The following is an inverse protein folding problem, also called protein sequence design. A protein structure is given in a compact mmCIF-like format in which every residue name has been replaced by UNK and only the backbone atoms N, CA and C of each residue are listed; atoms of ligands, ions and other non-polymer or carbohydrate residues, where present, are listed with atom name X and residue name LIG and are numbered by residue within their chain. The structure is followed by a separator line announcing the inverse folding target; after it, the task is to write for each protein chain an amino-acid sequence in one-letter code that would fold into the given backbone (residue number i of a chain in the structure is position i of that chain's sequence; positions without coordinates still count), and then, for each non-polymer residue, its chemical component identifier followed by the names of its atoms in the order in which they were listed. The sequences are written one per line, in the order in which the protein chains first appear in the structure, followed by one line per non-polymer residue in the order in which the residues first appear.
data_IF_557147026124
#
_entry.id   IF_557147026124
#
_cell.length_a   1.000
_cell.length_b   1.000
_cell.length_c   1.000
_cell.angle_alpha   90.00
_cell.angle_beta   90.00
_cell.angle_gamma   90.00
#
_symmetry.space_group_name_H-M   'P 1'
#
loop_
_entity.id
_entity.type
_entity.pdbx_description
1 polymer ?
#
# COMPACT_ATOMS: atom_id res chain seq x y z
N UNK A 1 13.34 8.49 -44.40
CA UNK A 1 14.67 8.85 -44.87
C UNK A 1 16.02 8.70 -43.85
N UNK A 2 16.73 7.69 -44.15
CA UNK A 2 17.67 7.96 -42.89
C UNK A 2 18.93 6.80 -43.61
N UNK A 3 20.13 7.24 -44.57
CA UNK A 3 20.87 6.69 -44.98
C UNK A 3 22.31 7.17 -44.41
N UNK A 4 22.06 6.07 -43.16
CA UNK A 4 23.29 6.00 -42.53
C UNK A 4 24.14 4.34 -41.93
N UNK A 5 23.55 3.64 -42.51
CA UNK A 5 23.54 2.10 -41.78
C UNK A 5 24.52 0.96 -42.02
N UNK A 6 25.43 1.61 -43.30
CA UNK A 6 25.79 0.69 -44.43
C UNK A 6 27.80 0.63 -43.75
N UNK A 7 27.98 1.60 -43.31
CA UNK A 7 29.28 2.39 -43.05
C UNK A 7 30.09 2.11 -41.90
N UNK A 8 29.42 1.39 -40.41
CA UNK A 8 30.03 0.73 -39.63
C UNK A 8 30.81 -0.53 -39.71
N UNK A 9 30.35 -1.34 -40.44
CA UNK A 9 31.08 -2.96 -40.91
C UNK A 9 32.10 -2.61 -41.69
N UNK A 10 32.54 -1.41 -43.02
CA UNK A 10 33.29 -1.27 -43.06
C UNK A 10 34.68 -0.48 -42.65
N UNK A 11 33.89 0.46 -41.89
CA UNK A 11 35.11 1.28 -41.22
C UNK A 11 35.67 0.81 -39.91
N UNK A 12 35.54 -0.35 -39.30
CA UNK A 12 35.78 -1.37 -38.29
C UNK A 12 37.29 -2.14 -39.18
N UNK A 13 36.75 -2.63 -40.13
CA UNK A 13 37.74 -3.30 -40.85
C UNK A 13 39.12 -2.26 -41.33
N UNK A 14 38.49 -0.88 -42.01
CA UNK A 14 39.23 -0.25 -42.27
C UNK A 14 40.33 0.85 -41.56
N UNK A 15 39.62 0.75 -40.03
CA UNK A 15 40.02 1.87 -39.00
C UNK A 15 41.27 0.85 -38.05
N UNK A 16 40.84 -0.56 -38.17
CA UNK A 16 41.72 -1.51 -37.91
C UNK A 16 43.32 -1.79 -38.84
N UNK A 17 43.30 -0.82 -40.12
CA UNK A 17 44.16 -0.82 -41.21
C UNK A 17 45.03 0.08 -41.51
N UNK A 18 45.52 1.53 -40.20
CA UNK A 18 46.66 1.49 -40.44
C UNK A 18 47.41 1.60 -39.45
N UNK A 19 46.92 1.13 -38.64
CA UNK A 19 47.83 0.85 -37.13
C UNK A 19 48.46 -0.85 -37.16
N UNK A 20 49.39 -1.40 -37.85
CA UNK A 20 49.97 -2.89 -37.34
C UNK A 20 49.87 -3.44 -36.19
N UNK A 21 49.85 -4.45 -35.68
CA UNK A 21 49.33 -4.72 -34.74
C UNK A 21 50.79 -5.18 -33.93
N UNK A 22 51.66 -4.42 -33.92
CA UNK A 22 53.01 -3.89 -32.66
C UNK A 22 53.21 -2.10 -32.67
N UNK A 23 53.22 -2.02 -31.73
CA UNK A 23 53.76 -0.49 -31.50
C UNK A 23 55.22 -0.48 -31.77
N UNK A 24 55.64 -0.61 -32.63
CA UNK A 24 56.45 -0.70 -33.73
C UNK A 24 57.32 0.62 -33.72
N UNK A 25 56.01 1.97 -34.05
CA UNK A 25 56.79 3.38 -34.06
C UNK A 25 56.05 3.99 -32.84
N UNK A 26 57.22 4.85 -32.18
CA UNK A 26 56.29 5.27 -30.79
C UNK A 26 55.40 6.67 -31.36
N UNK A 27 55.05 6.48 -32.13
CA UNK A 27 53.88 7.24 -32.36
C UNK A 27 52.56 7.75 -31.41
N UNK A 28 52.17 6.29 -30.76
CA UNK A 28 51.52 6.47 -29.87
C UNK A 28 51.96 7.07 -28.69
N UNK A 29 52.63 8.18 -28.20
CA UNK A 29 53.33 9.04 -27.49
C UNK A 29 53.03 10.21 -27.83
N UNK A 30 52.74 10.80 -29.42
CA UNK A 30 52.06 11.88 -29.35
C UNK A 30 50.92 12.36 -29.39
N UNK A 31 50.34 11.33 -29.48
CA UNK A 31 48.65 11.09 -29.63
C UNK A 31 48.29 11.86 -28.45
N UNK A 32 47.42 12.02 -28.11
CA UNK A 32 46.43 12.89 -26.75
C UNK A 32 45.67 11.62 -26.47
N UNK A 33 45.74 11.71 -25.08
CA UNK A 33 44.67 10.13 -24.58
C UNK A 33 43.43 10.33 -24.96
N UNK A 34 42.89 11.40 -25.42
CA UNK A 34 41.28 10.96 -25.82
C UNK A 34 41.18 11.26 -27.00
N UNK A 35 42.37 11.23 -27.96
CA UNK A 35 42.47 10.35 -29.30
C UNK A 35 42.48 9.11 -29.55
N UNK A 36 43.79 8.30 -28.54
CA UNK A 36 44.16 6.92 -28.88
C UNK A 36 42.23 6.34 -27.94
N UNK A 37 41.80 7.01 -27.21
CA UNK A 37 40.11 6.60 -26.50
C UNK A 37 39.14 6.76 -28.11
N UNK A 38 39.16 7.61 -28.43
CA UNK A 38 37.97 7.46 -29.66
C UNK A 38 39.11 6.66 -30.85
N UNK A 39 39.98 5.77 -31.06
CA UNK A 39 40.61 5.32 -32.70
C UNK A 39 40.57 3.21 -31.39
N UNK A 40 40.78 3.63 -30.31
CA UNK A 40 40.29 2.16 -29.43
C UNK A 40 39.00 2.13 -29.67
N UNK A 41 37.85 3.18 -29.43
CA UNK A 41 36.32 2.76 -29.64
C UNK A 41 36.06 2.42 -31.15
N UNK A 42 36.75 2.99 -31.93
CA UNK A 42 36.50 2.49 -33.30
C UNK A 42 36.62 1.73 -33.90
N UNK A 43 38.26 0.87 -33.46
CA UNK A 43 38.65 -0.32 -33.41
C UNK A 43 37.93 -1.13 -32.74
N UNK A 44 36.75 -1.15 -32.04
CA UNK A 44 36.09 -2.09 -30.93
C UNK A 44 37.07 -2.94 -29.96
N UNK A 45 37.77 -1.90 -29.27
CA UNK A 45 38.60 -2.91 -28.26
C UNK A 45 38.43 -2.04 -27.25
N UNK A 46 37.70 -2.54 -26.08
CA UNK A 46 37.65 -1.80 -24.57
C UNK A 46 38.73 -0.97 -24.13
N UNK A 47 40.25 -1.85 -24.10
CA UNK A 47 41.09 -1.25 -23.48
C UNK A 47 42.66 -1.16 -24.93
N UNK A 48 43.40 -0.18 -24.66
CA UNK A 48 44.39 0.34 -25.71
C UNK A 48 45.23 -0.09 -24.93
N UNK A 49 46.52 -1.40 -25.30
CA UNK A 49 47.31 -1.17 -24.62
C UNK A 49 48.28 -0.24 -25.92
N UNK A 50 48.89 0.74 -24.98
CA UNK A 50 49.71 1.35 -25.69
C UNK A 50 51.11 1.49 -24.82
N UNK A 51 52.37 1.93 -25.27
CA UNK A 51 54.02 1.69 -25.22
C UNK A 51 54.08 2.19 -23.31
N UNK A 52 53.11 3.45 -22.97
CA UNK A 52 53.45 4.05 -21.65
C UNK A 52 52.33 3.67 -20.92
N UNK A 53 51.19 3.43 -21.32
CA UNK A 53 49.94 3.70 -20.11
C UNK A 53 48.88 2.42 -20.93
N UNK A 54 47.85 1.83 -20.75
CA UNK A 54 46.83 1.37 -20.55
C UNK A 54 45.69 2.26 -20.65
N UNK A 55 45.37 2.94 -21.83
CA UNK A 55 44.21 3.37 -21.92
C UNK A 55 42.97 3.45 -22.08
N UNK A 56 41.79 3.12 -21.35
CA UNK A 56 40.55 2.50 -21.04
C UNK A 56 39.59 3.25 -21.47
N UNK A 57 38.41 2.33 -22.28
CA UNK A 57 37.42 3.86 -22.90
C UNK A 57 36.41 3.57 -21.75
N UNK A 58 36.29 2.89 -21.05
CA UNK A 58 35.18 3.08 -19.84
C UNK A 58 35.74 3.45 -18.90
N UNK A 59 36.44 3.97 -18.73
CA UNK A 59 37.03 5.40 -17.48
C UNK A 59 36.10 6.34 -17.52
N UNK A 60 36.19 6.67 -16.18
CA UNK A 60 35.07 8.36 -16.20
C UNK A 60 33.63 8.38 -16.67
N UNK A 61 33.33 6.79 -16.75
CA UNK A 61 31.88 6.81 -17.46
C UNK A 61 31.20 6.48 -16.50
N UNK A 62 29.81 6.63 -16.13
CA UNK A 62 28.84 5.79 -15.82
C UNK A 62 28.77 4.64 -16.44
N UNK A 63 27.61 3.85 -15.28
CA UNK A 63 27.86 2.23 -15.72
C UNK A 63 27.08 2.27 -17.04
N UNK A 64 25.63 3.03 -16.76
CA UNK A 64 24.69 3.10 -18.02
C UNK A 64 25.43 3.23 -19.44
N UNK A 65 26.34 4.55 -19.41
CA UNK A 65 27.45 4.58 -20.64
C UNK A 65 28.18 3.88 -21.09
N UNK A 66 28.77 2.89 -19.74
CA UNK A 66 29.79 2.04 -20.21
C UNK A 66 29.07 0.93 -21.11
N UNK A 67 27.82 0.24 -20.55
CA UNK A 67 27.19 -0.36 -20.87
C UNK A 67 26.36 -0.19 -22.87
N UNK A 68 26.33 1.58 -22.86
CA UNK A 68 25.68 1.25 -24.18
C UNK A 68 27.28 1.60 -25.13
N UNK A 69 28.52 1.70 -24.84
CA UNK A 69 29.93 1.62 -25.22
C UNK A 69 29.86 0.63 -26.04
N UNK A 70 29.38 -0.76 -25.06
CA UNK A 70 29.38 -2.22 -25.08
C UNK A 70 28.28 -2.59 -26.35
N UNK A 71 26.78 -2.08 -26.48
CA UNK A 71 26.19 -2.45 -27.25
C UNK A 71 25.94 -1.39 -28.64
N UNK A 72 26.53 -0.37 -28.76
CA UNK A 72 26.77 0.45 -29.95
C UNK A 72 28.51 0.18 -30.69
N UNK A 73 29.26 -0.22 -30.22
CA UNK A 73 30.62 -0.08 -30.97
C UNK A 73 31.32 -1.29 -30.31
N UNK A 74 31.70 -2.28 -29.34
CA UNK A 74 32.25 -3.17 -29.05
C UNK A 74 31.58 -4.59 -29.96
N UNK A 75 30.25 -4.84 -29.79
CA UNK A 75 29.66 -5.58 -30.10
C UNK A 75 29.19 -5.40 -31.60
N UNK A 76 29.20 -6.61 -32.52
CA UNK A 76 28.59 -6.25 -33.78
C UNK A 76 26.90 -6.00 -34.02
N UNK A 77 26.69 -5.29 -34.86
CA UNK A 77 24.80 -4.74 -34.97
C UNK A 77 23.70 -5.65 -34.76
N UNK A 78 23.86 -6.81 -35.01
CA UNK A 78 23.96 -8.30 -34.33
C UNK A 78 23.15 -8.74 -33.88
N UNK A 79 24.36 -8.30 -32.36
CA UNK A 79 23.79 -8.57 -31.26
C UNK A 79 22.91 -8.34 -30.52
N UNK A 80 22.64 -8.87 -29.39
CA UNK A 80 21.05 -8.93 -28.85
C UNK A 80 21.63 -7.90 -27.55
N UNK A 81 20.55 -7.33 -26.59
CA UNK A 81 20.64 -6.68 -25.32
C UNK A 81 21.46 -7.51 -24.39
N UNK A 82 20.85 -8.74 -24.35
CA UNK A 82 21.51 -9.64 -23.31
C UNK A 82 22.61 -10.11 -23.64
N UNK A 83 23.35 -10.18 -24.57
CA UNK A 83 24.69 -10.36 -25.44
C UNK A 83 25.84 -9.01 -24.62
N UNK A 84 25.23 -7.53 -25.27
CA UNK A 84 25.75 -6.95 -24.29
C UNK A 84 26.06 -6.53 -23.01
N UNK A 85 25.00 -7.00 -21.99
CA UNK A 85 25.24 -7.38 -20.58
C UNK A 85 26.03 -8.59 -20.23
N UNK A 86 25.95 -9.55 -21.08
CA UNK A 86 26.87 -10.13 -20.60
C UNK A 86 28.52 -9.76 -20.57
N UNK A 87 28.76 -9.33 -21.69
CA UNK A 87 29.72 -8.56 -22.22
C UNK A 87 30.59 -7.25 -21.39
N UNK A 88 29.25 -6.81 -20.68
CA UNK A 88 29.36 -6.05 -19.70
C UNK A 88 29.79 -6.53 -18.43
N UNK A 89 28.75 -7.62 -17.90
CA UNK A 89 29.39 -8.16 -16.77
C UNK A 89 30.42 -8.60 -16.66
N UNK A 90 31.16 -9.45 -17.67
CA UNK A 90 32.15 -10.07 -17.86
C UNK A 90 33.43 -8.70 -17.64
N UNK A 91 32.94 -7.70 -18.58
CA UNK A 91 33.82 -6.54 -18.69
C UNK A 91 34.27 -5.68 -16.42
N UNK A 92 33.08 -5.23 -16.07
CA UNK A 92 32.99 -5.39 -14.24
C UNK A 92 33.41 -6.36 -13.38
N UNK A 93 33.44 -7.48 -14.10
CA UNK A 93 33.91 -9.08 -12.74
C UNK A 93 35.61 -8.86 -13.04
N UNK A 94 36.24 -8.41 -14.40
CA UNK A 94 37.03 -8.49 -14.35
C UNK A 94 37.66 -9.46 -14.87
N UNK A 95 36.74 -10.83 -15.58
CA UNK A 95 36.52 -11.77 -16.20
C UNK A 95 37.31 -11.88 -17.46
N UNK A 96 37.96 -10.69 -18.37
CA UNK A 96 37.97 -10.55 -19.13
C UNK A 96 39.61 -10.43 -19.46
N UNK A 97 40.30 -10.70 -20.65
CA UNK A 97 41.71 -10.63 -20.92
C UNK A 97 42.36 -9.24 -20.59
N UNK A 98 41.74 -8.00 -20.52
CA UNK A 98 42.08 -6.87 -20.14
C UNK A 98 41.60 -6.30 -18.41
N UNK A 99 41.32 -7.82 -17.40
CA UNK A 99 40.91 -7.17 -16.51
C UNK A 99 39.61 -6.39 -16.07
N UNK A 100 39.35 -5.79 -15.02
CA UNK A 100 38.50 -5.19 -14.90
C UNK A 100 38.71 -3.80 -15.82
N UNK A 101 37.85 -3.02 -16.11
CA UNK A 101 38.22 -1.85 -16.83
C UNK A 101 36.55 -1.28 -16.90
N UNK A 102 35.49 -1.79 -16.22
CA UNK A 102 34.09 -1.02 -16.55
C UNK A 102 33.95 -0.61 -15.14
N UNK A 103 32.72 0.29 -14.51
CA UNK A 103 32.35 0.28 -13.59
C UNK A 103 31.30 -0.53 -13.05
N UNK A 104 31.13 -0.52 -11.70
CA UNK A 104 30.04 -1.79 -11.14
C UNK A 104 28.68 -0.51 -11.54
N UNK A 105 27.72 -1.45 -11.83
CA UNK A 105 26.42 -1.01 -12.22
C UNK A 105 25.72 -0.88 -10.77
N UNK A 106 26.20 0.07 -9.74
CA UNK A 106 25.39 0.82 -8.27
C UNK A 106 25.07 1.96 -8.75
N UNK A 107 23.33 2.03 -7.80
CA UNK A 107 22.23 2.66 -7.52
C UNK A 107 23.04 4.27 -7.68
N UNK A 108 22.17 4.78 -7.90
CA UNK A 108 22.60 5.94 -8.26
C UNK A 108 22.86 7.33 -6.87
N UNK A 109 22.79 6.87 -6.00
CA UNK A 109 22.94 7.32 -4.91
C UNK A 109 24.08 7.06 -3.76
N UNK A 110 24.53 6.24 -4.55
CA UNK A 110 25.85 5.56 -4.88
C UNK A 110 27.28 5.80 -5.75
N UNK A 111 26.63 6.44 -6.36
CA UNK A 111 27.32 7.26 -7.55
C UNK A 111 28.63 8.14 -7.04
N UNK A 112 30.05 7.51 -7.18
CA UNK A 112 31.02 9.01 -6.35
C UNK A 112 30.91 8.70 -4.66
N UNK A 113 30.72 7.43 -4.29
CA UNK A 113 31.65 7.10 -3.17
C UNK A 113 32.67 6.43 -3.23
N UNK A 114 33.96 6.50 -2.67
CA UNK A 114 35.09 6.26 -3.33
C UNK A 114 34.55 4.49 -2.75
N UNK A 115 34.76 3.55 -3.52
CA UNK A 115 34.98 2.30 -3.41
C UNK A 115 35.46 1.84 -1.84
N UNK A 116 34.41 1.63 -1.18
CA UNK A 116 34.94 0.97 0.19
C UNK A 116 35.70 0.28 -0.34
N UNK A 117 36.83 0.02 0.39
CA UNK A 117 37.52 -1.02 0.00
C UNK A 117 37.21 -1.71 0.82
N UNK A 118 36.97 -3.13 0.74
CA UNK A 118 36.86 -4.11 1.43
C UNK A 118 36.60 -3.94 2.90
N UNK A 119 36.11 -3.34 3.33
CA UNK A 119 35.34 -3.81 4.86
C UNK A 119 34.41 -5.26 4.95
N UNK A 120 35.61 -6.17 5.19
CA UNK A 120 35.43 -7.59 5.16
C UNK A 120 34.06 -8.12 5.98
N UNK A 121 32.52 -7.86 5.41
CA UNK A 121 31.41 -7.87 6.31
C UNK A 121 30.50 -9.02 5.32
N UNK A 122 30.63 -10.35 5.12
CA UNK A 122 29.82 -11.63 4.88
C UNK A 122 29.70 -11.20 3.30
N UNK A 123 29.23 -12.24 2.40
CA UNK A 123 28.83 -12.77 0.73
C UNK A 123 27.52 -12.07 0.50
N UNK A 124 27.17 -10.69 1.02
CA UNK A 124 26.32 -10.34 0.58
C UNK A 124 26.20 -9.93 -0.49
N UNK A 125 25.22 -10.08 -1.44
CA UNK A 125 25.66 -9.71 -3.04
C UNK A 125 25.40 -8.43 -3.50
N UNK A 126 26.72 -7.83 -4.03
CA UNK A 126 26.73 -6.74 -4.25
C UNK A 126 25.55 -5.72 -4.59
N UNK A 127 25.29 -4.76 -4.03
CA UNK A 127 24.17 -3.87 -4.55
C UNK A 127 24.31 -3.06 -5.98
N UNK A 128 23.19 -3.56 -6.92
CA UNK A 128 22.86 -3.02 -8.31
C UNK A 128 21.99 -2.28 -7.94
N UNK A 129 21.95 -1.26 -9.48
CA UNK A 129 20.93 -0.50 -9.46
C UNK A 129 19.65 -0.86 -9.79
N UNK A 130 18.37 -0.85 -9.97
CA UNK A 130 17.18 -1.12 -10.33
C UNK A 130 17.45 -1.54 -11.74
N UNK A 131 18.00 -0.30 -12.78
CA UNK A 131 18.04 -0.84 -14.13
C UNK A 131 18.81 -2.29 -14.52
N UNK A 132 19.98 -1.97 -13.91
CA UNK A 132 20.48 -3.07 -14.13
C UNK A 132 19.86 -4.77 -14.16
N UNK A 133 18.87 -4.16 -12.77
CA UNK A 133 18.25 -5.34 -12.65
C UNK A 133 17.40 -5.93 -13.64
N UNK A 134 16.51 -4.77 -14.29
CA UNK A 134 15.91 -4.83 -15.18
C UNK A 134 15.67 -5.30 -16.07
N UNK A 135 16.99 -4.54 -16.50
CA UNK A 135 18.03 -5.19 -18.40
C UNK A 135 18.18 -7.08 -17.81
N UNK A 136 18.97 -7.00 -16.71
CA UNK A 136 18.94 -8.59 -16.23
C UNK A 136 17.45 -9.81 -16.52
N UNK A 137 16.65 -8.85 -15.94
CA UNK A 137 15.25 -9.67 -16.28
C UNK A 137 14.26 -9.55 -17.29
N UNK A 138 14.83 -8.79 -18.25
CA UNK A 138 14.36 -8.57 -20.19
C UNK A 138 15.47 -9.62 -20.64
N UNK A 139 17.15 -9.92 -19.72
CA UNK A 139 17.66 -11.06 -21.06
C UNK A 139 17.10 -12.27 -20.21
N UNK A 140 17.02 -12.45 -19.38
CA UNK A 140 16.51 -13.45 -18.43
C UNK A 140 15.66 -13.97 -17.84
N UNK A 141 14.15 -14.63 -18.09
CA UNK A 141 13.29 -14.21 -17.73
C UNK A 141 12.99 -15.10 -16.25
N UNK A 142 14.06 -15.99 -15.89
CA UNK A 142 14.33 -16.64 -14.46
C UNK A 142 15.22 -15.65 -13.65
N UNK A 143 15.19 -14.58 -13.84
CA UNK A 143 16.18 -13.65 -12.80
C UNK A 143 15.29 -13.30 -11.77
N UNK A 144 15.81 -13.78 -10.58
CA UNK A 144 15.08 -13.40 -9.39
C UNK A 144 14.50 -12.66 -8.46
N UNK A 145 13.49 -11.89 -8.61
CA UNK A 145 13.00 -10.88 -8.07
C UNK A 145 13.40 -10.34 -6.94
N UNK A 146 13.79 -10.63 -5.62
CA UNK A 146 13.97 -10.24 -4.69
C UNK A 146 14.71 -8.98 -4.58
N UNK A 147 16.07 -9.65 -5.20
CA UNK A 147 16.82 -8.43 -5.40
C UNK A 147 16.28 -7.13 -6.10
N UNK A 148 15.51 -7.30 -7.25
CA UNK A 148 15.10 -6.26 -8.00
C UNK A 148 13.33 -5.31 -7.05
N UNK A 149 13.23 -5.73 -5.75
CA UNK A 149 12.33 -5.34 -5.09
C UNK A 149 12.75 -5.12 -3.50
N UNK A 150 13.97 -4.86 -3.49
CA UNK A 150 14.43 -4.54 -2.22
C UNK A 150 14.75 -2.39 -2.41
N UNK A 151 14.35 -2.06 -1.90
CA UNK A 151 14.57 -0.24 -1.92
C UNK A 151 15.68 0.03 -1.92
N UNK A 152 16.62 -0.32 -1.74
CA UNK A 152 17.96 0.21 -1.31
C UNK A 152 18.43 -0.15 -3.05
N UNK A 153 17.76 -0.40 -4.01
CA UNK A 153 18.50 -0.82 -5.56
C UNK A 153 17.84 0.72 -5.79
N UNK A 154 17.17 1.66 -5.53
CA UNK A 154 17.10 2.97 -5.82
C UNK A 154 16.98 3.79 -5.08
N UNK A 155 16.80 3.81 -3.46
CA UNK A 155 16.96 4.92 -2.42
C UNK A 155 17.71 4.41 -1.71
N UNK A 156 18.30 5.53 -1.03
CA UNK A 156 19.27 5.15 0.56
C UNK A 156 18.42 5.19 1.55
N UNK A 157 17.39 5.31 1.03
CA UNK A 157 15.93 4.60 2.33
C UNK A 157 15.67 3.33 2.52
N UNK A 158 15.94 2.60 3.50
CA UNK A 158 15.66 0.82 3.83
C UNK A 158 14.11 0.54 4.26
N UNK A 159 13.15 1.62 4.10
CA UNK A 159 11.80 1.37 4.40
C UNK A 159 11.27 2.01 3.21
N UNK A 160 11.26 2.40 2.65
CA UNK A 160 10.85 3.26 1.30
C UNK A 160 10.38 2.17 0.10
N UNK A 161 9.38 1.40 0.62
CA UNK A 161 9.04 0.32 0.27
C UNK A 161 7.97 0.80 -1.04
N UNK A 162 7.66 2.34 -1.49
CA UNK A 162 6.45 3.03 -2.55
C UNK A 162 6.99 2.49 -4.08
N UNK A 163 8.53 2.45 -4.33
CA UNK A 163 8.81 2.16 -5.53
C UNK A 163 8.55 0.94 -6.05
N UNK A 164 9.07 -0.68 -5.28
CA UNK A 164 8.99 -1.81 -4.71
C UNK A 164 7.76 -2.10 -4.99
N UNK A 165 6.73 -1.70 -4.36
CA UNK A 165 5.30 -2.01 -4.39
C UNK A 165 4.96 -1.70 -5.99
N UNK A 166 4.99 -0.81 -6.18
CA UNK A 166 4.45 -0.18 -8.05
C UNK A 166 5.28 -1.11 -8.73
N UNK A 167 6.39 -1.60 -8.21
CA UNK A 167 7.28 -2.38 -9.56
C UNK A 167 6.40 -3.67 -9.40
N UNK A 168 6.13 -4.13 -8.22
CA UNK A 168 5.72 -5.48 -8.39
C UNK A 168 4.77 -5.85 -8.97
N UNK A 169 3.27 -4.89 -9.03
CA UNK A 169 2.29 -4.42 -9.81
C UNK A 169 2.71 -4.44 -11.34
N UNK A 170 3.16 -3.43 -11.75
CA UNK A 170 4.14 -3.85 -13.02
C UNK A 170 4.07 -5.33 -13.49
N UNK A 171 5.25 -5.79 -12.68
CA UNK A 171 5.72 -7.22 -13.12
C UNK A 171 4.87 -8.50 -12.91
N UNK A 172 3.22 -8.21 -12.11
CA UNK A 172 2.13 -9.24 -11.92
C UNK A 172 1.65 -9.22 -13.24
N UNK A 173 1.22 -7.84 -13.69
CA UNK A 173 0.58 -7.43 -14.97
C UNK A 173 1.59 -7.63 -16.17
N UNK A 174 2.61 -7.77 -16.16
CA UNK A 174 3.59 -8.65 -17.07
C UNK A 174 3.69 -10.35 -17.08
N UNK A 175 3.01 -10.60 -16.39
CA UNK A 175 2.93 -12.06 -15.54
C UNK A 175 4.62 -12.58 -15.14
N UNK A 176 5.08 -12.29 -14.22
CA UNK A 176 5.91 -12.47 -13.68
C UNK A 176 5.57 -12.89 -12.39
N UNK A 177 5.38 -14.23 -11.60
CA UNK A 177 4.51 -14.90 -10.83
C UNK A 177 5.76 -15.73 -9.60
N UNK A 178 7.27 -15.54 -10.01
CA UNK A 178 8.56 -16.34 -9.41
C UNK A 178 8.73 -15.38 -8.23
N UNK A 179 8.18 -14.86 -7.61
CA UNK A 179 8.26 -13.95 -6.12
C UNK A 179 7.55 -15.07 -4.94
N UNK A 180 8.39 -15.71 -4.25
CA UNK A 180 7.96 -16.14 -3.12
C UNK A 180 6.79 -15.55 -2.27
N UNK A 181 5.50 -16.51 -1.84
CA UNK A 181 4.65 -15.64 -1.42
C UNK A 181 4.45 -14.56 -0.02
N UNK A 182 5.87 -15.20 1.11
CA UNK A 182 6.45 -14.25 2.53
C UNK A 182 7.08 -12.91 1.49
N UNK A 183 7.46 -13.01 0.70
CA UNK A 183 7.88 -11.96 0.00
C UNK A 183 6.99 -10.61 -0.28
N UNK A 184 6.29 -11.54 -1.15
CA UNK A 184 4.74 -10.77 -1.40
C UNK A 184 4.69 -9.62 -0.29
N UNK A 185 4.17 -10.51 0.21
CA UNK A 185 3.19 -10.52 1.82
C UNK A 185 4.16 -9.02 2.36
N UNK A 186 5.41 -8.97 2.45
CA UNK A 186 6.41 -8.01 3.16
C UNK A 186 6.17 -6.82 2.14
N UNK A 187 6.38 -6.83 0.62
CA UNK A 187 6.24 -6.16 -0.19
C UNK A 187 4.73 -5.11 0.44
N UNK A 188 3.85 -5.63 0.48
CA UNK A 188 2.32 -5.17 0.28
C UNK A 188 2.55 -4.79 2.18
N UNK A 189 3.06 -5.19 3.38
CA UNK A 189 2.78 -5.27 4.63
C UNK A 189 3.72 -3.68 4.90
N UNK A 190 5.28 -3.68 4.41
CA UNK A 190 6.01 -2.73 4.74
C UNK A 190 5.07 -1.47 4.08
N UNK A 191 4.61 -1.34 2.78
CA UNK A 191 4.08 0.21 2.08
C UNK A 191 2.90 -0.23 3.16
N UNK A 192 2.42 -1.11 3.28
CA UNK A 192 0.87 -0.36 4.36
C UNK A 192 1.55 0.16 5.54
N UNK A 193 2.34 -0.02 5.89
CA UNK A 193 2.95 0.22 7.14
C UNK A 193 3.75 1.65 7.04
N UNK A 194 4.11 1.86 6.22
CA UNK A 194 4.76 3.24 5.50
C UNK A 194 3.37 4.24 5.27
N UNK A 195 2.52 3.91 5.02
CA UNK A 195 1.57 4.68 4.82
C UNK A 195 0.48 4.96 5.88
N UNK A 196 0.58 4.03 7.13
CA UNK A 196 -0.01 4.05 8.08
C UNK A 196 0.53 5.31 9.32
N UNK A 197 1.93 4.99 8.59
CA UNK A 197 2.57 5.63 9.51
C UNK A 197 2.19 7.39 9.32
N UNK A 198 2.26 7.67 7.58
CA UNK A 198 1.90 9.31 7.16
C UNK A 198 0.66 9.74 7.80
N UNK A 199 -0.15 8.56 8.40
CA UNK A 199 -1.74 9.10 8.81
C UNK A 199 -2.83 8.76 7.59
N UNK A 200 -2.10 8.13 6.08
CA UNK A 200 -3.23 7.67 5.08
C UNK A 200 -3.44 6.28 5.04
N UNK A 201 -3.35 5.69 6.04
CA UNK A 201 -4.72 4.44 6.68
C UNK A 201 -5.53 3.76 5.92
N UNK A 202 -6.41 4.65 5.56
CA UNK A 202 -7.13 4.44 3.93
C UNK A 202 -6.84 4.08 2.55
N UNK A 203 -5.55 4.18 2.82
CA UNK A 203 -4.56 3.62 1.60
C UNK A 203 -3.99 2.80 1.51
N UNK A 204 -3.66 2.65 3.19
CA UNK A 204 -3.38 1.38 3.53
C UNK A 204 -3.81 0.22 3.60
N UNK A 205 -5.44 0.03 3.81
CA UNK A 205 -6.50 -0.54 3.24
C UNK A 205 -6.48 -1.17 2.34
N UNK A 206 -6.16 -0.14 1.05
CA UNK A 206 -6.31 -0.38 -0.36
C UNK A 206 -4.80 -1.71 -0.32
N UNK A 207 -3.52 -1.26 -0.33
CA UNK A 207 -2.31 -1.77 -0.11
C UNK A 207 -3.11 -3.41 0.26
N UNK A 208 -3.42 -3.74 1.62
CA UNK A 208 -3.77 -4.48 2.19
C UNK A 208 -4.30 -5.78 1.40
N UNK A 209 -5.23 -4.94 0.60
CA UNK A 209 -6.65 -5.90 -0.38
C UNK A 209 -5.57 -6.60 -1.15
N UNK A 210 -4.31 -6.18 -1.94
CA UNK A 210 -3.44 -7.32 -2.96
C UNK A 210 -2.84 -7.84 -2.04
N UNK A 211 -3.22 -8.39 -0.91
CA UNK A 211 -2.82 -9.60 -0.71
C UNK A 211 -3.26 -10.86 -1.31
N UNK A 212 -2.78 -12.12 -1.56
CA UNK A 212 -2.93 -12.99 -2.52
C UNK A 212 -4.02 -13.43 -1.85
N UNK A 213 -5.01 -14.55 -2.33
CA UNK A 213 -6.23 -14.62 -2.12
C UNK A 213 -5.99 -16.26 -0.92
N UNK A 214 -5.06 -17.08 -1.32
CA UNK A 214 -4.31 -18.26 -0.74
C UNK A 214 -4.37 -18.00 0.80
N UNK A 215 -4.09 -16.27 1.37
CA UNK A 215 -4.09 -16.27 2.74
C UNK A 215 -5.49 -15.08 3.24
N UNK A 216 -6.72 -15.57 2.34
CA UNK A 216 -8.08 -14.59 3.06
C UNK A 216 -8.14 -14.17 4.33
N UNK A 217 -7.74 -15.29 5.10
CA UNK A 217 -7.44 -14.61 6.60
C UNK A 217 -6.70 -13.94 6.86
N UNK A 218 -6.06 -14.00 6.12
CA UNK A 218 -4.54 -12.82 7.22
C UNK A 218 -5.07 -11.66 6.60
N UNK A 219 -5.54 -11.09 5.28
CA UNK A 219 -5.69 -10.39 4.48
C UNK A 219 -7.17 -9.67 4.87
N UNK A 220 -8.15 -10.78 5.76
CA UNK A 220 -9.27 -10.25 6.05
C UNK A 220 -8.48 -9.62 7.78
N UNK A 221 -7.88 -10.29 8.24
CA UNK A 221 -7.37 -9.78 9.89
C UNK A 221 -6.35 -8.44 9.78
N UNK A 222 -5.89 -8.33 9.00
CA UNK A 222 -4.62 -7.61 8.52
C UNK A 222 -5.66 -6.25 8.17
N UNK A 223 -7.12 -6.17 7.49
CA UNK A 223 -7.73 -4.98 7.36
C UNK A 223 -8.40 -4.58 8.28
N UNK A 224 -9.02 -6.03 9.41
CA UNK A 224 -9.39 -5.82 10.28
C UNK A 224 -9.10 -5.01 11.88
N UNK A 225 -7.94 -4.91 11.51
CA UNK A 225 -7.02 -4.49 12.42
C UNK A 225 -7.25 -2.93 12.68
N UNK A 226 -6.60 -2.57 10.78
CA UNK A 226 -5.92 -1.01 10.70
C UNK A 226 -7.11 -0.50 11.22
N UNK A 227 -8.52 -1.05 10.78
CA UNK A 227 -10.21 -0.48 10.95
C UNK A 227 -10.07 -0.30 12.10
N UNK A 228 -9.78 -1.31 12.96
CA UNK A 228 -10.07 -1.39 14.57
C UNK A 228 -9.12 -0.20 15.71
N UNK A 229 -7.84 -0.51 14.78
CA UNK A 229 -7.08 1.19 15.24
C UNK A 229 -6.92 2.37 15.12
N UNK A 230 -7.59 2.65 13.57
CA UNK A 230 -7.52 3.92 13.37
C UNK A 230 -9.08 4.57 12.88
N UNK A 231 -9.99 3.95 12.95
CA UNK A 231 -11.47 3.93 12.51
C UNK A 231 -11.83 5.65 13.95
N UNK A 232 -12.05 6.50 13.83
CA UNK A 232 -12.44 7.48 14.85
C UNK A 232 -13.94 6.96 15.30
N UNK A 233 -14.17 7.24 16.19
CA UNK A 233 -15.59 6.84 17.11
C UNK A 233 -16.45 8.26 16.06
N UNK A 234 -15.57 9.74 16.28
CA UNK A 234 -16.49 10.93 16.48
C UNK A 234 -16.23 10.80 14.87
N UNK A 235 -17.65 11.37 14.18
CA UNK A 235 -17.81 11.26 12.56
C UNK A 235 -17.06 12.49 12.16
N UNK A 236 -16.25 13.09 11.72
CA UNK A 236 -15.67 14.30 10.85
C UNK A 236 -16.19 14.16 9.53
N UNK A 237 -16.35 14.87 8.84
CA UNK A 237 -16.56 15.29 7.32
C UNK A 237 -15.27 14.59 6.48
N UNK A 238 -14.10 14.67 7.03
CA UNK A 238 -12.73 13.91 6.96
C UNK A 238 -13.07 12.32 7.23
N UNK A 239 -13.34 12.00 8.05
CA UNK A 239 -13.28 10.89 8.39
C UNK A 239 -14.96 9.68 7.59
N UNK A 240 -15.81 10.68 7.38
CA UNK A 240 -17.01 10.37 6.48
C UNK A 240 -16.28 10.15 5.12
N UNK A 241 -15.49 11.11 4.43
CA UNK A 241 -14.82 10.93 3.36
C UNK A 241 -13.94 9.64 2.70
N UNK A 242 -13.56 9.16 3.96
CA UNK A 242 -12.23 8.57 4.22
C UNK A 242 -13.68 6.66 4.09
N UNK A 243 -14.60 6.68 4.83
CA UNK A 243 -15.34 5.51 5.29
C UNK A 243 -16.28 5.44 4.06
N UNK A 244 -16.32 6.48 3.20
CA UNK A 244 -17.69 6.46 1.49
C UNK A 244 -16.73 5.71 0.33
N UNK A 245 -15.21 6.11 0.92
CA UNK A 245 -14.12 5.54 0.35
C UNK A 245 -14.19 4.26 0.18
N UNK A 246 -13.87 3.47 1.39
CA UNK A 246 -13.41 2.02 1.93
C UNK A 246 -14.98 1.25 1.26
N UNK A 247 -15.91 1.92 1.69
CA UNK A 247 -17.95 1.09 1.31
C UNK A 247 -17.72 1.43 0.02
N UNK A 248 -17.52 2.34 -1.25
CA UNK A 248 -17.94 2.68 -2.25
C UNK A 248 -16.79 1.95 -3.32
N UNK A 249 -15.74 2.62 -2.77
CA UNK A 249 -14.60 2.23 -3.61
C UNK A 249 -13.95 0.81 -3.54
N UNK A 250 -13.87 0.74 -2.33
CA UNK A 250 -13.24 -0.64 -1.95
C UNK A 250 -13.62 -1.63 -1.88
N UNK A 251 -15.14 -1.28 -1.43
CA UNK A 251 -16.30 -2.53 -1.39
C UNK A 251 -15.93 -3.00 0.04
N UNK A 252 -14.93 -2.16 1.01
CA UNK A 252 -15.17 -3.36 2.02
C UNK A 252 -16.70 -3.29 2.75
N UNK A 253 -17.00 -4.19 3.54
CA UNK A 253 -18.09 -4.43 4.29
C UNK A 253 -17.91 -3.18 5.46
N UNK A 254 -19.26 -2.76 5.25
CA UNK A 254 -19.77 -2.03 6.73
C UNK A 254 -19.50 -2.73 7.74
N UNK A 255 -20.18 -3.46 8.14
CA UNK A 255 -20.09 -4.28 9.35
C UNK A 255 -18.82 -4.09 9.96
N UNK A 256 -18.02 -4.74 9.16
CA UNK A 256 -16.16 -4.48 10.17
C UNK A 256 -15.72 -3.04 10.13
N UNK A 257 -16.55 -2.13 9.91
CA UNK A 257 -16.30 -0.47 9.97
C UNK A 257 -16.92 -0.25 11.35
N UNK A 258 -18.40 -0.33 11.37
CA UNK A 258 -19.02 -0.52 12.97
C UNK A 258 -18.33 -1.48 13.97
N UNK A 259 -17.58 -2.71 13.66
CA UNK A 259 -16.93 -3.63 14.54
C UNK A 259 -16.04 -2.99 15.16
N UNK A 260 -15.14 -2.21 14.10
CA UNK A 260 -14.01 -1.31 14.84
C UNK A 260 -14.59 -0.26 15.80
N UNK A 261 -15.69 0.49 15.00
CA UNK A 261 -16.05 1.87 15.98
C UNK A 261 -16.34 1.23 17.15
N UNK A 262 -17.20 -0.33 17.29
CA UNK A 262 -18.01 -0.73 18.72
C UNK A 262 -16.64 -1.20 19.33
N UNK A 263 -15.36 -1.46 18.97
CA UNK A 263 -14.16 -1.72 20.26
C UNK A 263 -13.59 -0.66 19.98
N UNK A 264 -13.64 0.62 19.74
CA UNK A 264 -13.15 1.85 20.00
C UNK A 264 -13.95 2.36 20.47
N UNK A 265 -15.24 2.63 21.18
CA UNK A 265 -16.24 3.34 22.06
C UNK A 265 -15.99 2.37 23.29
N UNK A 266 -15.61 0.61 23.53
CA UNK A 266 -15.54 0.03 24.50
C UNK A 266 -14.02 0.87 25.16
N UNK A 267 -13.20 0.96 24.61
CA UNK A 267 -11.94 1.81 24.91
C UNK A 267 -11.89 2.83 25.43
N UNK A 268 -13.18 3.72 25.05
CA UNK A 268 -12.96 5.21 25.19
C UNK A 268 -14.12 5.00 26.67
N UNK A 269 -14.74 4.34 27.19
CA UNK A 269 -16.09 3.84 27.79
C UNK A 269 -17.43 4.10 27.51
N UNK A 270 -17.89 4.33 26.14
CA UNK A 270 -18.66 5.14 25.91
C UNK A 270 -19.84 4.22 25.79
N UNK A 271 -20.24 3.43 26.11
CA UNK A 271 -21.69 2.31 26.03
C UNK A 271 -22.40 2.85 25.14
N UNK A 272 -23.35 3.90 25.38
CA UNK A 272 -24.22 4.18 23.77
C UNK A 272 -23.77 4.06 22.87
N UNK A 273 -22.76 4.76 22.16
CA UNK A 273 -21.99 4.35 21.22
C UNK A 273 -21.30 3.13 21.00
N UNK A 274 -21.14 2.31 21.92
CA UNK A 274 -20.62 1.10 21.72
C UNK A 274 -22.25 -0.06 21.43
N UNK A 275 -23.12 0.02 22.18
CA UNK A 275 -23.90 -0.30 21.64
C UNK A 275 -24.35 -0.41 19.94
N UNK A 276 -24.87 1.10 20.14
CA UNK A 276 -24.98 1.32 19.16
C UNK A 276 -23.89 1.16 17.34
N UNK A 277 -22.78 0.86 17.61
CA UNK A 277 -22.19 0.24 16.70
C UNK A 277 -22.28 -1.15 16.57
N UNK A 278 -22.40 -1.81 17.28
CA UNK A 278 -22.43 -3.47 17.69
C UNK A 278 -23.88 -3.92 16.86
N UNK A 279 -25.09 -3.06 17.49
CA UNK A 279 -26.49 -3.26 16.59
C UNK A 279 -26.28 -3.04 15.34
N UNK A 280 -25.36 -2.32 14.64
CA UNK A 280 -24.83 -1.99 12.99
C UNK A 280 -24.62 -2.83 12.69
N UNK A 281 -23.38 -3.66 13.31
CA UNK A 281 -22.29 -4.41 12.86
C UNK A 281 -22.75 -5.95 13.05
N UNK A 282 -24.51 -5.76 13.40
CA UNK A 282 -25.26 -7.30 13.47
C UNK A 282 -24.66 -8.45 14.64
N UNK A 283 -23.63 -7.97 15.74
CA UNK A 283 -23.62 -8.57 16.65
C UNK A 283 -24.74 -8.60 17.61
N UNK A 284 -25.77 -9.07 17.49
CA UNK A 284 -26.84 -8.77 18.72
C UNK A 284 -26.65 -9.43 20.07
N UNK A 285 -26.32 -10.56 20.06
CA UNK A 285 -25.79 -11.06 21.60
C UNK A 285 -24.99 -9.92 22.09
N UNK A 286 -24.23 -9.49 21.92
CA UNK A 286 -23.03 -8.93 22.34
C UNK A 286 -23.86 -7.34 22.48
N UNK A 287 -24.87 -6.69 21.79
CA UNK A 287 -25.28 -5.62 21.91
C UNK A 287 -26.78 -6.33 22.86
N UNK A 288 -27.14 -7.05 23.16
CA UNK A 288 -27.94 -7.07 23.90
C UNK A 288 -27.48 -7.49 25.43
N UNK A 289 -26.25 -8.00 25.62
CA UNK A 289 -25.66 -8.39 26.98
C UNK A 289 -25.50 -7.23 27.29
N UNK A 290 -24.90 -5.87 27.01
CA UNK A 290 -24.39 -4.77 27.01
C UNK A 290 -25.61 -3.74 27.58
N UNK A 291 -26.88 -3.95 26.97
CA UNK A 291 -27.84 -3.05 27.18
C UNK A 291 -28.77 -3.74 28.15
N UNK A 292 -28.74 -4.60 28.76
CA UNK A 292 -29.59 -4.99 30.27
C UNK A 292 -28.25 -4.62 30.76
N UNK A 293 -27.29 -5.28 30.99
CA UNK A 293 -26.04 -4.92 32.15
C UNK A 293 -26.04 -3.48 32.63
N UNK A 294 -26.01 -2.13 31.73
CA UNK A 294 -25.75 -1.49 31.64
C UNK A 294 -26.39 0.27 31.25
N UNK A 295 -27.03 -0.58 29.72
CA UNK A 295 -27.63 0.41 29.34
C UNK A 295 -29.15 0.45 29.89
N UNK A 296 -29.93 -0.44 30.32
CA UNK A 296 -31.56 -0.71 30.45
C UNK A 296 -31.66 0.37 32.05
N UNK A 297 -30.71 -0.20 33.14
CA UNK A 297 -30.68 0.67 34.24
C UNK A 297 -30.52 2.36 34.09
N UNK A 298 -29.64 2.76 33.54
CA UNK A 298 -28.89 4.02 33.13
C UNK A 298 -30.01 4.48 32.01
N UNK A 299 -30.48 3.92 30.81
CA UNK A 299 -31.90 4.93 30.46
C UNK A 299 -33.19 4.75 31.65
N UNK A 300 -33.29 3.76 32.11
CA UNK A 300 -34.76 4.33 33.23
C UNK A 300 -34.44 4.80 34.21
N UNK A 301 -33.54 5.10 34.88
CA UNK A 301 -32.99 5.97 35.62
C UNK A 301 -32.85 7.83 35.23
N UNK A 302 -32.50 7.47 33.66
CA UNK A 302 -32.69 9.23 33.43
C UNK A 302 -34.09 9.28 32.29
N UNK A 303 -35.27 8.46 32.58
CA UNK A 303 -36.25 8.75 31.88
C UNK A 303 -35.92 8.60 30.38
N UNK A 304 -34.93 8.21 29.72
CA UNK A 304 -34.64 8.27 28.32
C UNK A 304 -35.25 6.62 27.52
N UNK A 305 -36.65 6.28 28.15
CA UNK A 305 -37.20 5.47 27.30
C UNK A 305 -37.26 5.16 25.84
N UNK A 306 -37.43 6.41 25.16
CA UNK A 306 -37.53 6.34 23.61
C UNK A 306 -36.41 5.55 22.91
N UNK A 307 -34.97 6.46 23.30
CA UNK A 307 -33.73 5.46 23.21
C UNK A 307 -33.79 3.96 23.06
N UNK A 308 -34.25 3.81 24.31
CA UNK A 308 -33.92 2.41 24.69
C UNK A 308 -35.17 1.34 23.68
N UNK A 309 -36.49 2.15 23.30
CA UNK A 309 -37.61 1.81 22.51
C UNK A 309 -36.85 1.10 21.42
N UNK A 310 -36.35 2.35 20.97
CA UNK A 310 -35.67 2.33 19.41
C UNK A 310 -34.64 1.05 19.26
N UNK A 311 -33.94 1.12 20.01
CA UNK A 311 -33.26 -0.38 20.27
C UNK A 311 -33.77 -1.87 20.22
N UNK A 312 -34.46 -1.59 21.40
CA UNK A 312 -35.27 -3.19 21.61
C UNK A 312 -36.23 -3.33 20.29
N UNK A 313 -36.71 -2.51 19.98
CA UNK A 313 -38.04 -3.04 18.38
C UNK A 313 -37.35 -3.45 17.23
N UNK A 314 -35.71 -2.95 17.23
CA UNK A 314 -35.16 -3.54 16.38
C UNK A 314 -34.22 -4.35 16.69
N UNK A 315 -34.23 -5.12 17.82
CA UNK A 315 -33.51 -6.09 17.99
C UNK A 315 -34.77 -7.50 18.25
N UNK A 316 -36.22 -6.69 18.18
CA UNK A 316 -37.62 -7.73 18.35
C UNK A 316 -37.69 -8.18 17.07
N UNK A 317 -37.04 -7.96 16.20
CA UNK A 317 -37.22 -8.40 14.81
C UNK A 317 -36.99 -10.09 15.15
N UNK A 318 -37.91 -11.16 14.49
CA UNK A 318 -38.01 -12.18 14.73
C UNK A 318 -36.62 -13.17 13.97
N UNK A 319 -36.09 -12.40 13.11
CA UNK A 319 -34.52 -12.59 12.57
C UNK A 319 -33.69 -12.46 13.68
N UNK A 320 -33.58 -11.75 14.39
CA UNK A 320 -32.57 -11.70 15.51
C UNK A 320 -32.98 -11.84 17.21
N UNK A 321 -33.98 -12.07 17.06
CA UNK A 321 -34.66 -12.45 18.43
C UNK A 321 -34.27 -14.02 18.32
N UNK A 322 -34.21 -14.62 17.54
CA UNK A 322 -34.25 -15.99 16.96
C UNK A 322 -32.49 -16.23 17.93
N UNK A 323 -31.26 -15.30 16.95
CA UNK A 323 -30.03 -15.88 17.56
C UNK A 323 -29.86 -15.01 19.12
N UNK A 324 -30.25 -14.73 19.89
CA UNK A 324 -30.13 -13.89 21.16
C UNK A 324 -30.75 -15.19 22.03
N UNK A 325 -29.39 -14.75 22.82
CA UNK A 325 -29.71 -15.83 23.83
C UNK A 325 -30.67 -14.95 25.11
N UNK A 326 -31.62 -15.76 25.53
CA UNK A 326 -32.06 -15.02 26.68
C UNK A 326 -32.92 -13.70 26.25
N UNK A 327 -33.17 -13.86 25.73
CA UNK A 327 -34.41 -12.47 24.69
C UNK A 327 -35.77 -12.73 25.70
N UNK A 328 -35.88 -13.75 25.35
CA UNK A 328 -37.37 -13.59 26.20
C UNK A 328 -37.57 -13.73 27.55
N UNK A 329 -36.29 -13.98 28.59
CA UNK A 329 -36.42 -13.87 29.52
C UNK A 329 -35.91 -12.58 30.16
N UNK A 330 -34.94 -11.57 29.31
CA UNK A 330 -34.78 -10.43 29.89
C UNK A 330 -34.84 -8.72 28.89
N UNK A 331 -34.57 -9.41 27.31
CA UNK A 331 -35.08 -8.21 26.40
C UNK A 331 -36.46 -8.08 25.84
N UNK A 332 -37.28 -9.00 26.36
CA UNK A 332 -38.47 -8.71 26.18
C UNK A 332 -39.18 -7.86 27.19
N UNK A 333 -38.54 -8.77 28.13
CA UNK A 333 -39.32 -7.76 29.93
C UNK A 333 -39.36 -6.41 29.63
N UNK A 334 -37.68 -6.05 29.27
CA UNK A 334 -37.31 -4.41 28.99
C UNK A 334 -38.49 -4.13 28.00
N UNK A 335 -38.48 -4.53 26.62
CA UNK A 335 -39.89 -3.84 26.19
C UNK A 335 -40.65 -3.60 26.35
N UNK A 336 -41.38 -4.98 27.24
CA UNK A 336 -43.00 -4.81 27.59
C UNK A 336 -43.00 -4.09 28.56
N UNK A 337 -42.15 -3.36 29.10
CA UNK A 337 -42.18 -2.41 30.61
C UNK A 337 -42.47 -1.09 29.93
N UNK A 338 -41.56 -0.44 28.68
CA UNK A 338 -41.85 0.51 28.22
C UNK A 338 -42.81 0.76 27.11
N UNK A 339 -43.40 -0.44 26.80
CA UNK A 339 -44.62 -0.08 26.27
C UNK A 339 -45.82 -0.14 27.17
N UNK A 340 -45.57 -0.59 28.41
CA UNK A 340 -46.84 -0.77 29.40
C UNK A 340 -46.36 1.09 29.41
N UNK A 341 -45.23 1.46 30.00
CA UNK A 341 -44.84 2.93 30.36
C UNK A 341 -46.04 3.80 29.72
N UNK A 342 -45.55 4.09 28.62
CA UNK A 342 -45.80 4.63 27.20
C UNK A 342 -47.46 4.56 27.30
N UNK A 343 -47.96 3.50 27.10
CA UNK A 343 -49.66 3.62 27.18
C UNK A 343 -50.06 3.56 28.40
N UNK A 344 -49.69 3.82 29.95
CA UNK A 344 -50.24 4.62 31.12
C UNK A 344 -49.82 6.32 30.77
N UNK A 345 -48.70 6.65 30.33
CA UNK A 345 -48.84 8.31 29.99
C UNK A 345 -49.66 9.05 28.61
N UNK A 346 -49.45 7.53 27.77
CA UNK A 346 -51.10 8.35 26.85
C UNK A 346 -52.11 8.36 27.29
N UNK A 347 -52.63 7.26 28.66
CA UNK A 347 -53.73 7.23 29.39
C UNK A 347 -53.69 8.75 30.25
N UNK A 348 -52.99 8.80 30.59
CA UNK A 348 -53.03 9.82 32.19
C UNK A 348 -53.07 11.13 31.11
N UNK A 349 -52.72 11.49 29.70
CA UNK A 349 -52.64 12.83 28.97
C UNK A 349 -54.27 12.86 28.36
N UNK A 350 -54.42 11.83 28.08
CA UNK A 350 -56.55 11.59 27.50
C UNK A 350 -57.39 11.68 28.95
N UNK A 351 -56.84 11.20 30.14
CA UNK A 351 -57.26 11.89 31.47
C UNK A 351 -57.57 12.77 31.54
N UNK A 352 -56.26 13.29 31.49
CA UNK A 352 -56.37 15.17 31.46
C UNK A 352 -56.95 15.88 30.97
N UNK A 353 -56.78 15.47 29.32
CA UNK A 353 -57.81 16.45 28.43
C UNK A 353 -59.15 16.14 28.50
N UNK A 354 -59.77 15.37 29.03
CA UNK A 354 -61.18 14.53 28.96
C UNK A 354 -61.43 15.50 30.44
N UNK A 355 -60.44 15.64 31.69
CA UNK A 355 -60.78 16.37 32.66
C UNK A 355 -60.88 18.02 32.27
N UNK A 356 -59.79 18.78 31.55
CA UNK A 356 -60.01 19.85 31.20
C UNK A 356 -61.25 20.07 30.33
N UNK A 357 -61.69 19.09 29.27
CA UNK A 357 -63.17 19.50 28.52
C UNK A 357 -64.48 19.25 29.28
N UNK A 358 -63.59 18.42 30.37
CA UNK A 358 -65.40 18.42 31.23
C UNK A 358 -65.27 19.61 32.21
N UNK A 359 -64.19 20.18 32.55
CA UNK A 359 -64.28 21.67 33.47
C UNK A 359 -64.53 22.99 32.51
N UNK A 360 -64.46 22.87 31.26
CA UNK A 360 -64.87 23.73 30.21
C UNK A 360 -65.95 24.20 29.64
N UNK A 361 -66.67 22.62 29.52
CA UNK A 361 -68.50 22.65 29.73
C UNK A 361 -69.16 22.99 30.97
N UNK A 362 -68.29 22.62 31.97
CA UNK A 362 -68.83 23.26 33.44
C UNK A 362 -69.22 24.77 33.56
N UNK A 363 -68.22 25.06 33.17
CA UNK A 363 -67.94 27.13 32.96
C UNK A 363 -69.03 27.46 32.05
N UNK A 364 -69.04 26.32 31.04
CA UNK A 364 -70.05 27.16 29.85
C UNK A 364 -71.16 27.02 29.96
N UNK A 365 -71.81 25.78 30.89
CA UNK A 365 -72.82 25.64 31.47
C UNK A 365 -72.96 26.77 32.61
N UNK A 366 -71.94 27.32 33.87
CA UNK A 366 -72.48 28.18 34.64
C UNK A 366 -72.64 29.48 34.34
N UNK A 367 -71.93 29.67 32.71
CA UNK A 367 -71.68 30.89 32.30
C UNK A 367 -73.87 30.95 31.64
N UNK A 368 -74.09 29.75 31.04
CA UNK A 368 -75.47 29.83 30.55
C UNK A 368 -76.34 30.01 31.52
N UNK A 369 -75.79 29.21 32.54
CA UNK A 369 -77.44 29.37 33.99
C UNK A 369 -77.59 30.93 34.32
N UNK A 370 -76.01 31.42 34.47
CA UNK A 370 -76.08 32.69 34.79
C UNK A 370 -76.83 34.03 34.43
N UNK A 371 -76.61 33.69 32.76
CA UNK A 371 -77.27 34.38 31.52
C UNK A 371 -78.90 34.39 31.55
N UNK A 372 -79.19 33.04 32.07
CA UNK A 372 -80.73 33.06 32.05
C UNK A 372 -81.69 33.19 33.49
N UNK A 373 -80.78 33.19 34.36
CA UNK A 373 -80.93 34.40 35.86
C UNK A 373 -81.23 36.06 35.98
N UNK A 374 -80.60 36.37 34.57
CA UNK A 374 -80.70 37.95 35.00
C UNK A 374 -81.70 37.97 33.84
#
# INVERSE_FOLDING_TARGET
QTPARSMTTSSSCSAATPFPTGCRTQTDLHLTEERLRIFALLAGKPVWQSSGSAVNVCSELDWKRCLAVHLWYLLPPTASVADALVAYEAAFQGSTEAGRYACTPLPPYLDGAPSLEEEEEEPERPLLDLCFHLLKLYSDRLYGLQPLLDPLTITWRRLDYRLSWHLWGVLQALRYTHLAAPRQGLVHAAYAAQLESAGLWHLAVFILLHVPDHRSEQRERAVRELLALHCPLLETEESARRERFLTDGLLVPESWIHEAKAVRARRDGDRHRQALHLYRAGHWNQCHRLLIQHLASDCIVNDNHDYLLEFLEGLAVPEHSASIQDWETAGRVYLDYIRVIKSLQDIQQVGLVLDRFCKQKRLHFDVAARWISL
#
